data_IF_639272067126
#
_entry.id   IF_639272067126
#
_cell.length_a   1.000
_cell.length_b   1.000
_cell.length_c   1.000
_cell.angle_alpha   90.00
_cell.angle_beta   90.00
_cell.angle_gamma   90.00
#
_symmetry.space_group_name_H-M   'P 1'
#
loop_
_entity.id
_entity.type
_entity.pdbx_description
1 polymer ?
#
# COMPACT_ATOMS: atom_id res chain seq x y z
N UNK A 1 -20.22 -24.14 -11.35
CA UNK A 1 -19.19 -23.59 -11.10
C UNK A 1 -18.82 -22.22 -10.79
N UNK A 2 -17.94 -22.52 -9.67
CA UNK A 2 -18.09 -20.66 -9.39
C UNK A 2 -15.92 -20.17 -9.57
N UNK A 3 -16.19 -18.93 -10.06
CA UNK A 3 -14.78 -18.33 -10.64
C UNK A 3 -14.38 -16.93 -10.11
N UNK A 4 -13.53 -17.00 -9.19
CA UNK A 4 -12.83 -15.57 -8.71
C UNK A 4 -12.17 -15.10 -9.28
N UNK A 5 -12.47 -14.13 -9.47
CA UNK A 5 -11.65 -13.08 -9.94
C UNK A 5 -10.87 -11.70 -8.88
N UNK A 6 -9.20 -11.94 -8.78
CA UNK A 6 -8.63 -11.19 -8.19
C UNK A 6 -7.64 -9.91 -8.99
N UNK A 7 -8.27 -8.72 -9.26
CA UNK A 7 -7.19 -7.57 -9.59
C UNK A 7 -6.24 -6.64 -8.53
N UNK A 8 -5.64 -7.17 -9.11
CA UNK A 8 -4.25 -6.63 -8.55
C UNK A 8 -3.45 -4.86 -8.78
N UNK A 9 -4.71 -4.60 -10.11
CA UNK A 9 -4.13 -3.07 -10.52
C UNK A 9 -4.90 -2.17 -9.78
N UNK A 10 -4.73 -1.08 -9.68
CA UNK A 10 -4.83 0.26 -8.83
C UNK A 10 -6.10 0.60 -9.09
N UNK A 11 -6.99 0.18 -10.09
CA UNK A 11 -8.40 0.56 -10.31
C UNK A 11 -8.82 1.64 -10.88
N UNK A 12 -7.55 2.25 -11.57
CA UNK A 12 -7.37 4.01 -12.64
C UNK A 12 -8.70 3.27 -13.92
N UNK A 13 -9.67 4.11 -14.08
CA UNK A 13 -10.57 4.01 -15.16
C UNK A 13 -9.96 3.39 -16.59
N UNK A 14 -8.73 3.95 -16.95
CA UNK A 14 -7.95 3.80 -18.09
C UNK A 14 -7.01 2.67 -17.74
N UNK A 15 -7.44 1.76 -17.13
CA UNK A 15 -6.17 0.59 -17.21
C UNK A 15 -7.02 -0.59 -17.83
N UNK A 16 -6.18 -1.14 -18.70
CA UNK A 16 -6.70 -1.60 -19.56
C UNK A 16 -6.75 -3.88 -18.98
N UNK A 17 -6.64 -3.97 -18.27
CA UNK A 17 -7.06 -5.51 -17.93
C UNK A 17 -8.43 -4.65 -16.83
N UNK A 18 -8.92 -3.61 -16.63
CA UNK A 18 -10.70 -3.64 -16.06
C UNK A 18 -11.04 -3.92 -17.41
N UNK A 19 -10.54 -3.73 -18.35
CA UNK A 19 -11.59 -3.87 -19.75
C UNK A 19 -11.75 -5.34 -20.11
N UNK A 20 -10.63 -6.15 -19.87
CA UNK A 20 -10.17 -7.76 -19.95
C UNK A 20 -11.06 -7.91 -19.12
N UNK A 21 -10.98 -7.96 -17.75
CA UNK A 21 -11.57 -8.89 -16.94
C UNK A 21 -12.99 -8.73 -16.94
N UNK A 22 -13.68 -7.23 -16.91
CA UNK A 22 -14.97 -7.19 -17.43
C UNK A 22 -15.36 -8.10 -18.07
N UNK A 23 -14.69 -8.17 -19.34
CA UNK A 23 -15.13 -9.03 -20.80
C UNK A 23 -15.34 -10.46 -20.48
N UNK A 24 -14.11 -10.89 -19.66
CA UNK A 24 -14.35 -12.24 -18.97
C UNK A 24 -15.68 -12.08 -18.57
N UNK A 25 -15.81 -11.75 -17.14
CA UNK A 25 -17.16 -11.84 -16.47
C UNK A 25 -18.59 -12.03 -17.30
N UNK A 26 -18.43 -10.90 -18.36
CA UNK A 26 -19.31 -11.06 -19.05
C UNK A 26 -19.52 -12.49 -19.90
N UNK A 27 -18.65 -12.95 -20.29
CA UNK A 27 -18.32 -13.96 -21.03
C UNK A 27 -18.79 -15.72 -20.25
N UNK A 28 -18.26 -15.46 -19.12
CA UNK A 28 -18.30 -16.52 -17.89
C UNK A 28 -19.64 -16.57 -17.54
N UNK A 29 -20.50 -15.14 -17.34
CA UNK A 29 -21.77 -15.02 -16.62
C UNK A 29 -22.75 -15.27 -17.62
N UNK A 30 -22.44 -15.63 -19.21
CA UNK A 30 -23.30 -16.22 -20.15
C UNK A 30 -23.01 -17.26 -20.04
N UNK A 31 -22.22 -18.32 -19.60
CA UNK A 31 -21.98 -19.29 -19.77
C UNK A 31 -22.48 -19.58 -18.38
N UNK A 32 -23.31 -19.00 -17.48
CA UNK A 32 -24.06 -19.80 -16.36
C UNK A 32 -22.93 -19.88 -14.95
N UNK A 33 -21.72 -19.26 -15.19
CA UNK A 33 -20.83 -19.41 -13.91
C UNK A 33 -20.86 -18.15 -12.76
N UNK A 34 -20.59 -18.77 -11.66
CA UNK A 34 -20.57 -17.47 -10.53
C UNK A 34 -20.01 -16.74 -10.61
N UNK A 35 -19.62 -15.97 -11.25
CA UNK A 35 -18.28 -14.74 -11.32
C UNK A 35 -18.27 -14.01 -9.73
N UNK A 36 -16.98 -13.74 -8.99
CA UNK A 36 -17.13 -13.10 -8.06
C UNK A 36 -15.74 -12.02 -8.39
N UNK A 37 -15.65 -10.66 -8.32
CA UNK A 37 -14.45 -9.58 -8.84
C UNK A 37 -14.31 -8.97 -7.06
N UNK A 38 -13.36 -9.31 -6.89
CA UNK A 38 -12.17 -8.81 -5.85
C UNK A 38 -11.22 -7.77 -6.13
N UNK A 39 -11.40 -6.87 -6.34
CA UNK A 39 -10.59 -5.44 -6.52
C UNK A 39 -9.51 -5.49 -5.03
N UNK A 40 -8.34 -5.79 -5.42
CA UNK A 40 -7.40 -6.43 -4.18
C UNK A 40 -7.05 -4.98 -3.50
N UNK A 41 -7.60 -4.00 -4.60
CA UNK A 41 -6.59 -2.61 -3.93
C UNK A 41 -7.81 -2.16 -2.96
N UNK A 42 -9.20 -2.33 -2.88
CA UNK A 42 -10.41 -2.19 -2.23
C UNK A 42 -10.86 -2.75 -0.68
N UNK A 43 -9.63 -4.07 -0.59
CA UNK A 43 -9.50 -4.90 0.63
C UNK A 43 -8.02 -4.52 1.18
N UNK A 44 -7.79 -3.55 0.91
CA UNK A 44 -6.14 -3.39 1.50
C UNK A 44 -5.73 -4.17 2.71
N UNK A 45 -6.84 -3.93 3.59
CA UNK A 45 -7.09 -4.37 5.14
C UNK A 45 -7.24 -5.64 5.37
N UNK A 46 -7.72 -5.92 4.73
CA UNK A 46 -8.15 -7.68 4.61
C UNK A 46 -7.31 -8.30 3.88
N UNK A 47 -6.41 -7.77 2.61
CA UNK A 47 -5.60 -9.06 1.83
C UNK A 47 -5.39 -10.14 2.73
N UNK A 48 -5.63 -10.24 3.96
CA UNK A 48 -5.00 -11.70 4.24
C UNK A 48 -6.31 -12.76 4.79
N UNK A 49 -7.42 -12.03 4.44
CA UNK A 49 -8.82 -12.97 4.35
C UNK A 49 -9.47 -13.55 3.05
N UNK A 50 -8.83 -12.77 2.48
CA UNK A 50 -9.49 -12.46 0.90
C UNK A 50 -8.87 -14.32 0.80
N UNK A 51 -7.82 -15.06 0.74
CA UNK A 51 -7.64 -16.65 0.51
C UNK A 51 -8.92 -17.31 0.99
N UNK A 52 -9.42 -16.94 1.91
CA UNK A 52 -10.47 -17.63 2.39
C UNK A 52 -11.81 -18.08 1.36
N UNK A 53 -11.94 -17.04 0.25
CA UNK A 53 -12.50 -16.95 -0.57
C UNK A 53 -12.37 -18.48 -1.45
N UNK A 54 -11.28 -18.57 -1.79
CA UNK A 54 -10.70 -19.91 -2.87
C UNK A 54 -11.59 -21.36 -3.22
N UNK A 55 -11.95 -21.55 -1.17
CA UNK A 55 -12.78 -23.03 -0.36
C UNK A 55 -13.55 -23.38 -1.81
N UNK A 56 -14.12 -22.44 -2.50
CA UNK A 56 -15.52 -22.70 -2.98
C UNK A 56 -15.02 -22.36 -4.06
N UNK A 57 -13.96 -21.79 -4.66
CA UNK A 57 -13.66 -21.57 -6.33
C UNK A 57 -12.93 -22.92 -7.23
N UNK A 58 -14.18 -22.96 -8.20
CA UNK A 58 -13.20 -24.14 -9.11
C UNK A 58 -12.09 -23.72 -9.73
N UNK A 59 -12.16 -22.34 -10.27
CA UNK A 59 -11.29 -21.86 -10.79
C UNK A 59 -11.17 -20.24 -10.20
N UNK A 60 -9.90 -19.55 -10.48
CA UNK A 60 -9.42 -18.67 -10.56
C UNK A 60 -8.82 -17.68 -11.60
N UNK A 61 -9.07 -15.94 -11.62
CA UNK A 61 -8.49 -15.67 -12.85
C UNK A 61 -7.51 -14.25 -12.09
N UNK A 62 -6.11 -14.50 -12.25
CA UNK A 62 -5.27 -13.65 -11.49
C UNK A 62 -4.74 -12.56 -12.42
N UNK A 63 -5.63 -11.35 -12.27
CA UNK A 63 -5.42 -10.35 -13.41
C UNK A 63 -4.76 -9.03 -12.40
N UNK A 64 -3.54 -8.65 -13.54
CA UNK A 64 -2.68 -7.51 -12.79
C UNK A 64 -2.26 -6.34 -14.46
N UNK A 65 -1.82 -5.33 -14.07
CA UNK A 65 -1.62 -4.41 -14.94
C UNK A 65 -0.24 -3.91 -14.29
N UNK A 66 1.16 -4.32 -15.37
CA UNK A 66 2.04 -3.91 -15.79
C UNK A 66 2.62 -2.56 -15.89
N UNK A 67 2.85 -1.67 -14.65
CA UNK A 67 3.16 -0.15 -14.97
C UNK A 67 4.20 0.20 -14.64
N UNK A 68 5.16 -0.69 -14.24
CA UNK A 68 6.66 -0.31 -13.83
C UNK A 68 7.24 -1.67 -14.43
N UNK A 69 7.38 -2.94 -13.20
CA UNK A 69 7.91 -4.12 -13.19
C UNK A 69 6.71 -4.65 -12.42
N UNK A 70 7.08 -5.91 -12.87
CA UNK A 70 6.64 -7.02 -12.24
C UNK A 70 5.23 -6.88 -12.15
N UNK A 71 4.16 -8.06 -11.13
CA UNK A 71 3.00 -8.17 -10.64
C UNK A 71 2.65 -7.26 -9.92
N UNK A 72 2.75 -5.98 -9.22
CA UNK A 72 2.31 -5.18 -8.33
C UNK A 72 2.32 -5.64 -7.19
N UNK A 73 2.36 -4.54 -5.93
CA UNK A 73 2.43 -4.57 -4.58
C UNK A 73 1.03 -5.60 -4.38
N UNK A 74 -0.38 -5.02 -4.76
CA UNK A 74 -1.66 -5.62 -4.40
C UNK A 74 -1.37 -7.65 -4.37
N UNK A 75 -0.79 -7.50 -5.58
CA UNK A 75 -0.85 -9.31 -5.90
C UNK A 75 0.06 -9.91 -5.53
N UNK A 76 1.45 -9.47 -5.47
CA UNK A 76 2.78 -9.99 -4.59
C UNK A 76 1.74 -10.15 -2.86
N UNK A 77 1.41 -8.76 -2.45
CA UNK A 77 0.35 -9.13 -0.71
C UNK A 77 -0.65 -10.42 -1.22
N UNK A 78 -1.31 -10.17 -2.02
CA UNK A 78 -2.77 -11.59 -2.23
C UNK A 78 -2.14 -13.20 -2.25
N UNK A 79 -1.01 -13.14 -2.98
CA UNK A 79 -0.15 -14.39 -3.22
C UNK A 79 0.46 -15.00 -1.62
N UNK A 80 1.09 -13.63 -1.14
CA UNK A 80 1.78 -14.01 -0.13
C UNK A 80 1.07 -14.74 1.25
N UNK A 81 -0.40 -13.97 1.08
CA UNK A 81 -1.28 -14.07 2.23
C UNK A 81 -1.61 -15.59 1.41
N UNK A 82 -2.08 -15.68 0.25
CA UNK A 82 -2.45 -17.42 -0.32
C UNK A 82 -1.68 -18.01 0.68
N UNK A 83 0.18 -17.35 0.57
CA UNK A 83 1.08 -18.76 0.85
C UNK A 83 0.83 -19.32 2.45
N UNK A 84 0.55 -18.10 3.15
CA UNK A 84 0.48 -18.63 4.98
C UNK A 84 -0.64 -18.94 5.30
N UNK A 85 -2.07 -18.64 4.43
CA UNK A 85 -3.49 -18.85 4.91
C UNK A 85 -4.26 -19.60 4.12
N UNK A 86 -4.15 -19.61 2.20
CA UNK A 86 -4.93 -20.14 2.13
C UNK A 86 -4.73 -22.06 2.11
N UNK A 87 -5.99 -22.82 1.99
CA UNK A 87 -6.40 -23.99 2.23
C UNK A 87 -5.41 -24.54 1.31
N UNK A 88 -4.42 -25.31 1.45
CA UNK A 88 -3.74 -26.12 0.25
C UNK A 88 -4.55 -27.39 -0.39
N UNK A 89 -4.99 -28.17 0.49
CA UNK A 89 -6.05 -29.26 -0.80
C UNK A 89 -6.92 -28.35 -1.15
N UNK A 90 -7.53 -26.82 -1.24
CA UNK A 90 -8.62 -26.47 -1.81
C UNK A 90 -7.85 -26.08 -3.22
N UNK A 91 -6.37 -25.33 -2.98
CA UNK A 91 -5.87 -25.46 -4.09
C UNK A 91 -5.17 -26.35 -4.67
N UNK A 92 -4.95 -26.87 -4.23
CA UNK A 92 -4.58 -28.62 -5.02
C UNK A 92 -5.88 -28.54 -6.50
N UNK A 93 -6.85 -28.01 -5.99
CA UNK A 93 -7.86 -28.37 -7.27
C UNK A 93 -8.36 -27.09 -7.89
N UNK A 94 -7.82 -26.12 -7.42
CA UNK A 94 -8.47 -24.68 -8.28
C UNK A 94 -7.25 -24.50 -9.64
N UNK A 95 -7.96 -24.52 -10.55
CA UNK A 95 -7.34 -23.77 -11.17
C UNK A 95 -7.37 -22.32 -11.58
N UNK A 96 -6.48 -21.77 -12.12
CA UNK A 96 -5.97 -20.51 -12.82
C UNK A 96 -5.67 -19.83 -13.61
N UNK A 97 -6.32 -19.02 -14.02
CA UNK A 97 -5.88 -17.94 -15.34
C UNK A 97 -5.23 -17.06 -15.19
N UNK A 98 -3.76 -16.31 -15.69
CA UNK A 98 -3.14 -15.59 -15.71
C UNK A 98 -3.37 -14.33 -16.65
N UNK A 99 -3.45 -13.27 -16.60
CA UNK A 99 -4.70 -12.33 -16.89
C UNK A 99 -3.41 -11.37 -16.83
N UNK A 100 -2.53 -10.85 -17.88
CA UNK A 100 -1.63 -9.51 -17.43
C UNK A 100 -1.41 -8.52 -18.90
N UNK A 101 -2.03 -7.12 -18.06
CA UNK A 101 -1.80 -6.19 -19.65
C UNK A 101 -0.67 -4.86 -18.75
N UNK A 102 0.04 -4.70 -19.97
CA UNK A 102 0.84 -3.88 -19.80
C UNK A 102 0.51 -2.09 -20.75
N UNK A 103 1.11 -0.92 -20.17
CA UNK A 103 1.31 -0.05 -21.09
C UNK A 103 2.46 0.61 -21.19
N UNK A 104 3.22 -0.15 -20.72
CA UNK A 104 5.05 -0.22 -20.98
C UNK A 104 5.39 -1.77 -21.67
N UNK A 105 6.28 -2.37 -20.84
CA UNK A 105 6.84 -3.38 -21.07
C UNK A 105 6.90 -4.59 -19.37
N UNK A 106 6.94 -5.90 -19.93
CA UNK A 106 7.14 -6.53 -19.06
C UNK A 106 5.95 -7.39 -18.57
N UNK A 107 5.06 -7.63 -19.71
CA UNK A 107 3.76 -8.42 -19.39
C UNK A 107 3.57 -9.87 -19.23
N UNK A 108 4.74 -10.16 -19.99
CA UNK A 108 5.02 -11.39 -20.26
C UNK A 108 6.00 -12.04 -19.27
N UNK A 109 6.59 -11.48 -18.54
CA UNK A 109 7.70 -11.92 -17.63
C UNK A 109 6.59 -12.02 -16.25
N UNK A 110 5.74 -10.94 -16.03
CA UNK A 110 4.43 -11.20 -15.04
C UNK A 110 3.98 -11.77 -15.24
N UNK A 111 3.35 -12.54 -16.20
CA UNK A 111 2.29 -13.30 -16.63
C UNK A 111 2.91 -14.84 -16.19
N UNK A 112 4.34 -15.16 -16.36
CA UNK A 112 5.20 -16.38 -16.27
C UNK A 112 5.30 -16.39 -14.62
N UNK A 113 5.20 -15.43 -14.02
CA UNK A 113 5.40 -15.18 -12.35
C UNK A 113 4.44 -15.67 -12.12
N UNK A 114 3.18 -14.81 -12.29
CA UNK A 114 1.55 -15.21 -12.02
C UNK A 114 1.88 -17.30 -11.76
N UNK A 115 1.91 -17.66 -13.66
CA UNK A 115 2.10 -18.86 -13.43
C UNK A 115 2.82 -19.78 -12.20
N UNK A 116 3.79 -19.58 -12.36
CA UNK A 116 4.85 -20.39 -11.20
C UNK A 116 4.76 -19.58 -9.63
N UNK A 117 4.42 -18.76 -9.46
CA UNK A 117 3.58 -18.60 -8.06
C UNK A 117 2.16 -19.61 -7.28
N UNK A 118 1.65 -19.53 -8.53
CA UNK A 118 0.37 -20.51 -8.07
C UNK A 118 0.77 -22.00 -8.36
N UNK A 119 2.04 -22.36 -9.17
CA UNK A 119 2.28 -24.25 -9.02
C UNK A 119 2.63 -23.71 -7.64
N UNK A 120 3.47 -23.20 -7.71
CA UNK A 120 4.50 -23.30 -5.85
C UNK A 120 3.44 -23.49 -4.77
N UNK A 121 2.32 -22.62 -5.33
CA UNK A 121 1.31 -22.41 -3.95
C UNK A 121 0.71 -23.75 -3.89
N UNK A 122 0.54 -25.04 -5.13
CA UNK A 122 0.14 -26.11 -5.19
C UNK A 122 -1.00 -25.95 -6.47
N UNK A 123 -1.31 -25.11 -6.64
CA UNK A 123 -2.14 -24.98 -7.43
C UNK A 123 -2.73 -25.45 -9.21
N UNK A 124 -3.58 -25.16 -9.77
CA UNK A 124 -3.60 -25.45 -11.22
C UNK A 124 -3.33 -24.60 -12.26
N UNK A 125 -2.17 -23.74 -12.65
CA UNK A 125 -2.35 -23.11 -13.76
C UNK A 125 -2.89 -23.46 -14.92
N UNK A 126 -3.32 -22.42 -16.03
CA UNK A 126 -3.69 -22.64 -17.09
C UNK A 126 -3.08 -21.45 -18.19
N UNK A 127 -3.81 -22.15 -19.50
CA UNK A 127 -3.38 -21.14 -20.26
C UNK A 127 -3.77 -19.51 -20.45
N UNK A 128 -2.87 -18.84 -20.19
CA UNK A 128 -3.15 -17.31 -19.67
C UNK A 128 -3.15 -16.88 -21.00
N UNK A 129 -3.15 -15.25 -20.88
CA UNK A 129 -2.46 -14.43 -21.75
C UNK A 129 -2.50 -12.84 -20.93
N UNK A 130 -1.05 -12.45 -21.71
CA UNK A 130 -0.46 -11.42 -21.83
C UNK A 130 -0.81 -10.43 -23.13
N UNK A 131 -0.94 -8.84 -22.85
CA UNK A 131 -1.07 -7.90 -24.61
C UNK A 131 -0.29 -6.33 -23.41
N UNK A 132 -0.21 -5.74 -24.38
CA UNK A 132 0.33 -4.15 -24.07
C UNK A 132 -0.53 -3.95 -25.36
N UNK A 133 -1.12 -2.89 -24.68
CA UNK A 133 -2.45 -1.30 -24.61
C UNK A 133 -1.68 -0.18 -24.85
N UNK A 134 -1.35 0.18 -26.11
CA UNK A 134 -1.06 1.73 -26.15
C UNK A 134 -2.27 2.45 -26.17
N UNK A 135 -3.36 2.06 -27.08
CA UNK A 135 -4.44 2.96 -27.18
C UNK A 135 -5.78 2.32 -26.64
N UNK A 136 -6.53 2.43 -24.95
CA UNK A 136 -6.99 1.45 -24.67
C UNK A 136 -8.59 2.06 -25.47
N UNK A 137 -8.74 2.73 -26.03
CA UNK A 137 -10.03 3.36 -27.02
C UNK A 137 -9.96 1.86 -28.12
N UNK A 138 -9.24 2.28 -29.03
CA UNK A 138 -8.43 1.30 -30.15
C UNK A 138 -8.31 -0.25 -29.45
N UNK A 139 -7.96 -0.63 -28.47
CA UNK A 139 -8.14 -1.34 -27.60
C UNK A 139 -9.33 -2.55 -27.68
N UNK A 140 -10.03 -1.38 -26.87
CA UNK A 140 -11.92 -1.85 -26.35
C UNK A 140 -13.03 -1.82 -28.07
N UNK A 141 -12.51 -0.86 -28.85
CA UNK A 141 -13.63 -0.73 -30.33
C UNK A 141 -13.46 -2.16 -31.18
N UNK A 142 -11.99 -2.56 -30.96
CA UNK A 142 -11.11 -3.99 -31.60
C UNK A 142 -11.88 -5.16 -31.40
N UNK A 143 -13.15 -5.59 -31.96
CA UNK A 143 -13.81 -7.10 -32.65
C UNK A 143 -12.48 -8.46 -32.34
N UNK A 144 -11.61 -8.05 -32.90
CA UNK A 144 -10.89 -9.65 -33.39
C UNK A 144 -9.93 -9.28 -31.83
N UNK A 145 -9.54 -8.29 -30.70
CA UNK A 145 -8.94 -8.07 -29.39
C UNK A 145 -10.05 -8.89 -28.62
N UNK A 146 -11.37 -8.59 -28.63
CA UNK A 146 -12.73 -9.16 -27.81
C UNK A 146 -12.69 -10.86 -28.16
N UNK A 147 -12.97 -11.07 -29.46
CA UNK A 147 -12.68 -12.88 -29.73
C UNK A 147 -11.57 -13.43 -29.31
N UNK A 148 -10.06 -12.92 -29.38
CA UNK A 148 -9.19 -13.51 -28.25
C UNK A 148 -9.23 -13.74 -26.68
N UNK A 149 -9.93 -12.65 -26.20
CA UNK A 149 -10.68 -12.65 -24.51
C UNK A 149 -11.78 -13.52 -25.03
N UNK A 150 -12.45 -13.87 -25.56
CA UNK A 150 -13.66 -15.12 -25.47
C UNK A 150 -12.91 -16.15 -25.86
N UNK A 151 -12.17 -16.13 -26.76
CA UNK A 151 -11.78 -17.68 -26.70
C UNK A 151 -10.80 -18.17 -25.73
N UNK A 152 -10.01 -17.46 -24.56
CA UNK A 152 -9.29 -17.51 -23.78
C UNK A 152 -10.07 -18.02 -22.37
N UNK A 153 -11.34 -17.16 -22.22
CA UNK A 153 -12.57 -17.22 -21.26
C UNK A 153 -13.07 -19.05 -21.88
N UNK A 154 -13.02 -19.18 -23.03
CA UNK A 154 -13.61 -20.59 -23.68
C UNK A 154 -12.72 -21.46 -22.98
N UNK A 155 -11.69 -21.63 -22.82
CA UNK A 155 -10.60 -22.39 -22.69
C UNK A 155 -10.51 -22.30 -20.98
N UNK A 156 -10.58 -21.59 -20.53
CA UNK A 156 -10.32 -21.63 -19.20
C UNK A 156 -11.86 -22.39 -18.43
N UNK A 157 -12.95 -22.31 -19.20
CA UNK A 157 -14.29 -22.80 -18.74
C UNK A 157 -14.28 -24.37 -19.29
N UNK A 158 -13.55 -24.83 -20.09
CA UNK A 158 -13.11 -26.44 -20.03
C UNK A 158 -12.71 -27.05 -19.77
N UNK A 159 -11.39 -26.27 -19.45
CA UNK A 159 -10.51 -26.70 -18.94
C UNK A 159 -11.11 -27.20 -17.12
N UNK A 160 -11.78 -26.29 -16.77
CA UNK A 160 -12.40 -26.55 -15.25
C UNK A 160 -13.24 -27.64 -15.26
N UNK A 161 -14.37 -27.23 -16.39
CA UNK A 161 -15.40 -28.81 -16.39
C UNK A 161 -15.46 -29.63 -16.68
N UNK A 162 -13.85 -30.48 -17.70
CA UNK A 162 -13.52 -31.44 -17.89
C UNK A 162 -12.37 -31.84 -16.71
N UNK A 163 -12.51 -31.35 -15.66
CA UNK A 163 -11.23 -31.19 -14.70
C UNK A 163 -9.89 -32.08 -15.13
N UNK A 164 -9.58 -31.26 -16.32
CA UNK A 164 -8.31 -31.48 -17.42
C UNK A 164 -6.52 -31.20 -16.63
N UNK A 165 -6.19 -32.74 -15.99
CA UNK A 165 -5.01 -32.82 -15.57
C UNK A 165 -4.05 -32.01 -16.61
N UNK A 166 -2.98 -31.30 -15.83
CA UNK A 166 -1.72 -30.77 -16.36
C UNK A 166 -0.72 -31.94 -16.37
N UNK A 167 0.42 -31.71 -16.51
CA UNK A 167 1.75 -32.63 -17.15
C UNK A 167 2.46 -32.27 -15.11
N UNK A 168 3.08 -33.26 -15.09
CA UNK A 168 3.79 -32.83 -13.51
C UNK A 168 4.77 -32.01 -14.07
N UNK A 169 5.32 -30.66 -12.95
CA UNK A 169 5.81 -29.95 -13.54
C UNK A 169 6.84 -30.03 -12.34
N UNK A 170 8.40 -29.28 -12.32
CA UNK A 170 9.37 -29.08 -11.51
C UNK A 170 8.68 -28.18 -10.30
N UNK A 171 8.27 -27.53 -10.38
CA UNK A 171 7.72 -27.03 -8.98
C UNK A 171 7.09 -27.27 -8.31
N UNK A 172 6.13 -27.70 -9.04
CA UNK A 172 5.26 -29.05 -8.25
C UNK A 172 5.92 -30.08 -7.43
N UNK A 173 6.71 -30.78 -8.07
CA UNK A 173 7.22 -31.58 -7.75
C UNK A 173 8.21 -31.62 -6.16
N UNK A 174 8.82 -30.68 -6.80
CA UNK A 174 9.77 -29.88 -5.33
C UNK A 174 9.41 -29.15 -4.40
N UNK A 175 7.98 -28.18 -4.55
CA UNK A 175 6.85 -28.37 -3.32
C UNK A 175 6.40 -29.64 -2.32
N UNK A 176 6.35 -30.51 -3.34
CA UNK A 176 5.77 -31.67 -2.62
C UNK A 176 7.05 -32.84 -1.28
N UNK A 177 8.29 -32.37 -1.73
CA UNK A 177 9.32 -32.93 -1.24
C UNK A 177 10.09 -31.96 0.09
N UNK A 178 9.82 -30.35 0.07
CA UNK A 178 10.49 -29.56 0.76
C UNK A 178 9.27 -29.03 2.20
N UNK A 179 7.70 -29.28 1.59
CA UNK A 179 6.86 -28.85 2.62
C UNK A 179 6.96 -29.94 3.48
N UNK A 180 7.76 -31.00 3.34
CA UNK A 180 7.02 -32.03 4.69
C UNK A 180 8.18 -31.54 5.78
N UNK A 181 8.78 -29.93 5.88
CA UNK A 181 9.90 -30.00 6.70
C UNK A 181 9.24 -28.50 7.25
N UNK A 182 8.63 -28.17 8.65
CA UNK A 182 7.81 -27.42 9.54
C UNK A 182 7.23 -26.67 9.04
N UNK A 183 5.63 -27.04 8.44
CA UNK A 183 4.54 -26.73 9.01
C UNK A 183 4.27 -26.60 10.23
N UNK A 184 3.85 -25.22 10.79
CA UNK A 184 2.79 -24.59 11.69
C UNK A 184 1.23 -25.27 11.14
N UNK A 185 0.61 -26.46 11.99
CA UNK A 185 -0.34 -26.43 11.34
C UNK A 185 -1.42 -25.99 12.41
N UNK A 186 -1.87 -24.50 11.92
CA UNK A 186 -2.86 -24.12 12.90
C UNK A 186 -3.88 -24.52 12.88
N UNK A 187 -4.50 -25.08 13.48
CA UNK A 187 -5.70 -25.58 14.38
C UNK A 187 -6.84 -25.08 13.26
N UNK A 188 -7.75 -25.26 12.62
CA UNK A 188 -9.33 -24.66 12.34
C UNK A 188 -9.68 -23.65 13.16
N UNK A 189 -9.29 -23.68 14.74
CA UNK A 189 -9.87 -22.93 15.40
C UNK A 189 -9.25 -21.75 15.50
N UNK A 190 -7.82 -21.88 15.78
CA UNK A 190 -6.50 -20.53 15.30
C UNK A 190 -6.67 -19.60 13.81
N UNK A 191 -7.29 -20.79 12.98
CA UNK A 191 -7.29 -20.04 11.51
C UNK A 191 -8.61 -19.20 11.76
N UNK A 192 -9.84 -19.65 12.58
CA UNK A 192 -10.83 -18.72 12.51
C UNK A 192 -10.38 -17.96 13.77
N UNK A 193 -9.31 -17.94 14.68
CA UNK A 193 -9.33 -17.03 15.76
C UNK A 193 -7.87 -15.61 14.99
N UNK A 194 -7.30 -16.37 13.94
CA UNK A 194 -6.77 -15.24 13.40
C UNK A 194 -7.78 -14.50 12.05
N UNK A 195 -8.77 -15.45 11.65
CA UNK A 195 -9.77 -14.11 10.91
C UNK A 195 -10.41 -13.12 11.61
N UNK A 196 -11.00 -13.54 12.81
CA UNK A 196 -11.80 -13.06 14.07
C UNK A 196 -10.97 -11.55 14.36
N UNK A 197 -9.23 -12.23 14.49
CA UNK A 197 -8.80 -10.88 14.79
C UNK A 197 -8.06 -9.91 13.89
N UNK A 198 -8.01 -10.22 12.70
CA UNK A 198 -8.28 -9.71 11.83
C UNK A 198 -9.36 -9.27 11.00
N UNK A 199 -10.67 -9.34 11.14
CA UNK A 199 -12.17 -8.92 11.30
C UNK A 199 -12.78 -8.09 12.26
N UNK A 200 -12.21 -8.46 13.38
CA UNK A 200 -12.61 -7.54 14.54
C UNK A 200 -12.88 -5.70 14.62
N UNK A 201 -13.83 -5.66 13.70
CA UNK A 201 -14.02 -4.54 13.74
C UNK A 201 -15.00 -3.95 14.85
N UNK A 202 -15.19 -5.49 15.54
CA UNK A 202 -15.82 -5.10 17.16
C UNK A 202 -14.38 -4.75 18.20
N UNK A 203 -12.84 -5.28 17.95
CA UNK A 203 -11.75 -5.06 18.93
C UNK A 203 -11.64 -3.62 18.18
N UNK A 204 -11.67 -2.96 17.20
CA UNK A 204 -11.41 -1.62 16.83
C UNK A 204 -12.43 -0.66 17.74
N UNK A 205 -14.15 -1.00 17.39
CA UNK A 205 -15.29 -0.50 18.24
C UNK A 205 -15.28 -0.97 19.38
N UNK A 206 -15.14 -1.91 20.35
CA UNK A 206 -14.97 -1.82 21.50
C UNK A 206 -13.82 -1.00 22.03
N UNK A 207 -12.76 -1.14 21.35
CA UNK A 207 -11.34 0.51 21.74
C UNK A 207 -12.54 1.29 21.60
N UNK A 208 -13.01 1.56 20.56
CA UNK A 208 -13.31 2.69 20.17
C UNK A 208 -14.69 3.34 21.32
N UNK A 209 -15.29 2.54 21.91
CA UNK A 209 -16.46 2.49 23.11
C UNK A 209 -15.61 2.92 24.37
N UNK A 210 -14.47 1.67 24.76
CA UNK A 210 -13.85 2.06 25.92
C UNK A 210 -13.04 3.03 25.74
N UNK A 211 -12.71 3.63 24.43
CA UNK A 211 -11.92 4.71 24.31
C UNK A 211 -13.18 6.26 24.64
N UNK A 212 -14.23 6.15 24.11
CA UNK A 212 -14.98 6.88 24.85
C UNK A 212 -15.55 7.32 25.94
N UNK A 213 -15.45 6.41 26.76
CA UNK A 213 -15.75 5.90 28.25
C UNK A 213 -14.12 6.70 29.10
N UNK A 214 -12.91 5.94 28.63
CA UNK A 214 -11.71 6.93 29.18
C UNK A 214 -11.72 8.32 28.60
N UNK A 215 -12.06 8.91 27.08
CA UNK A 215 -12.00 9.94 27.23
C UNK A 215 -13.36 11.08 27.83
N UNK A 216 -14.31 10.64 28.38
CA UNK A 216 -14.83 11.00 29.11
C UNK A 216 -14.55 10.96 30.25
N UNK A 217 -13.88 9.90 30.65
CA UNK A 217 -13.34 10.39 32.02
C UNK A 217 -11.88 11.36 31.81
N UNK A 218 -11.40 11.04 31.08
CA UNK A 218 -10.08 12.27 30.70
C UNK A 218 -10.54 13.61 30.62
N UNK A 219 -11.91 13.60 29.73
CA UNK A 219 -12.52 15.05 29.50
C UNK A 219 -12.89 15.77 30.73
N UNK A 220 -13.33 14.93 31.84
CA UNK A 220 -13.45 15.53 33.25
C UNK A 220 -12.40 15.67 33.82
N UNK A 221 -11.30 14.39 33.96
CA UNK A 221 -10.22 15.00 34.65
C UNK A 221 -9.05 16.06 33.95
N UNK A 222 -9.34 15.88 32.75
CA UNK A 222 -8.11 17.20 31.99
C UNK A 222 -9.09 17.90 31.16
N UNK A 223 -9.54 19.42 31.92
CA UNK A 223 -9.65 20.40 31.96
C UNK A 223 -8.98 21.26 30.44
N UNK A 224 -8.64 21.25 29.63
CA UNK A 224 -8.18 21.61 28.67
C UNK A 224 -6.76 20.86 28.26
N UNK A 225 -7.24 20.58 27.18
CA UNK A 225 -6.11 20.88 25.59
C UNK A 225 -5.92 20.09 24.48
N UNK A 226 -6.28 20.47 23.38
CA UNK A 226 -6.41 19.49 22.04
C UNK A 226 -5.18 19.47 21.81
N UNK A 227 -4.44 18.14 21.14
CA UNK A 227 -3.80 17.84 20.47
C UNK A 227 -4.61 16.96 19.25
N UNK A 228 -4.23 18.19 18.11
CA UNK A 228 -4.09 16.96 16.77
C UNK A 228 -2.51 17.58 16.18
N UNK A 229 -1.98 16.29 15.52
CA UNK A 229 -1.32 16.60 14.42
C UNK A 229 0.22 17.60 14.70
N UNK A 230 0.54 17.40 15.93
CA UNK A 230 1.74 18.51 16.29
C UNK A 230 2.96 18.31 16.40
N UNK A 231 3.61 17.02 15.60
CA UNK A 231 4.52 16.61 15.78
C UNK A 231 5.73 16.74 14.26
N UNK A 232 5.34 17.13 13.37
CA UNK A 232 5.95 16.85 11.89
C UNK A 232 7.36 17.43 12.00
N UNK A 233 7.74 18.72 12.33
CA UNK A 233 9.09 19.05 12.55
C UNK A 233 9.79 18.84 13.55
N UNK A 234 8.79 18.65 14.57
CA UNK A 234 9.68 18.60 16.22
C UNK A 234 11.05 17.56 16.19
N UNK A 235 10.31 16.38 15.28
CA UNK A 235 11.39 15.64 15.69
C UNK A 235 12.52 15.59 15.13
N UNK A 236 12.57 16.31 13.71
CA UNK A 236 13.38 16.08 12.93
C UNK A 236 15.07 17.37 13.26
N UNK A 237 14.26 18.53 14.00
CA UNK A 237 14.92 19.91 14.40
C UNK A 237 15.76 18.85 15.79
N UNK A 238 14.90 18.23 16.94
CA UNK A 238 15.43 17.41 17.84
C UNK A 238 16.73 16.36 17.33
N UNK A 239 17.01 15.78 16.25
CA UNK A 239 17.75 15.25 15.92
C UNK A 239 18.85 15.50 15.28
N UNK A 240 18.71 16.01 14.56
CA UNK A 240 19.75 17.34 14.02
C UNK A 240 20.57 18.20 15.19
N UNK A 241 20.26 18.53 16.27
CA UNK A 241 20.23 19.71 16.73
C UNK A 241 21.92 19.45 17.47
N UNK A 242 22.48 20.65 16.95
CA UNK A 242 24.44 20.40 17.69
C UNK A 242 24.07 21.38 18.74
N UNK A 243 23.87 21.68 19.91
CA UNK A 243 23.76 22.87 20.73
C UNK A 243 25.40 23.60 20.98
N UNK A 244 25.23 24.67 21.42
CA UNK A 244 26.36 25.30 21.29
C UNK A 244 26.33 26.21 22.68
N UNK A 245 28.06 25.41 23.22
CA UNK A 245 27.20 26.36 24.91
C UNK A 245 27.41 27.80 25.34
N UNK A 246 27.45 28.47 23.96
CA UNK A 246 27.64 29.99 24.10
C UNK A 246 26.80 30.53 23.60
N UNK A 247 25.65 29.81 23.27
CA UNK A 247 24.38 30.41 22.25
C UNK A 247 23.08 30.12 22.53
N UNK A 248 22.29 31.18 22.95
CA UNK A 248 21.30 31.24 23.34
C UNK A 248 20.23 32.09 22.42
N UNK A 249 19.08 31.45 21.78
CA UNK A 249 17.93 32.33 20.99
C UNK A 249 16.75 31.68 21.19
N UNK A 250 15.56 32.69 21.18
CA UNK A 250 14.57 31.98 20.81
C UNK A 250 13.94 32.36 19.22
N UNK A 251 13.37 31.39 18.59
CA UNK A 251 13.13 31.46 17.43
C UNK A 251 11.82 31.28 17.00
N UNK A 252 10.84 31.57 16.12
CA UNK A 252 9.21 31.44 15.35
C UNK A 252 9.08 31.61 14.07
N UNK A 253 9.02 30.37 13.77
CA UNK A 253 8.40 29.85 12.77
C UNK A 253 7.06 29.50 12.25
N UNK A 254 6.95 30.80 11.08
CA UNK A 254 5.45 30.67 10.88
C UNK A 254 5.39 29.96 9.41
N UNK A 255 4.86 28.53 9.47
CA UNK A 255 4.92 27.95 8.09
C UNK A 255 4.08 28.38 7.54
N UNK A 256 3.88 28.56 6.06
CA UNK A 256 2.36 28.65 5.45
C UNK A 256 1.99 27.38 5.38
N UNK A 257 0.53 27.50 5.58
CA UNK A 257 0.04 25.73 5.87
C UNK A 257 -0.31 25.52 6.83
N UNK A 258 0.45 25.79 7.97
CA UNK A 258 0.35 24.99 9.32
C UNK A 258 -0.54 26.08 9.80
N UNK A 259 -1.12 26.00 10.97
CA UNK A 259 -2.73 25.94 12.27
C UNK A 259 -1.74 26.99 13.11
N UNK A 260 -0.60 26.51 14.07
CA UNK A 260 0.51 27.37 14.80
C UNK A 260 1.84 27.67 14.24
N UNK A 261 2.53 28.27 14.41
CA UNK A 261 3.99 28.53 14.35
C UNK A 261 4.31 27.24 15.08
N UNK A 262 5.55 27.38 14.74
CA UNK A 262 6.95 26.36 15.73
C UNK A 262 7.86 27.59 16.30
N UNK A 263 7.80 27.45 17.61
CA UNK A 263 8.94 27.68 18.23
C UNK A 263 10.27 26.83 18.83
N UNK A 264 11.05 27.09 18.57
CA UNK A 264 12.35 27.08 19.03
C UNK A 264 13.29 27.90 20.37
N UNK A 265 13.99 27.22 21.52
CA UNK A 265 14.80 27.80 22.69
C UNK A 265 15.62 26.77 22.43
N UNK A 266 16.31 27.79 21.96
CA UNK A 266 18.03 27.21 22.06
C UNK A 266 18.91 27.84 23.36
N UNK A 267 18.99 26.82 24.64
CA UNK A 267 19.38 27.06 25.95
C UNK A 267 21.11 26.23 26.02
N UNK A 268 22.15 26.85 24.96
CA UNK A 268 22.88 26.24 24.76
C UNK A 268 23.34 24.62 24.28
N UNK A 269 23.13 23.49 24.73
CA UNK A 269 23.69 22.52 24.23
C UNK A 269 21.70 21.49 24.60
N UNK A 270 21.16 22.52 24.68
CA UNK A 270 19.46 22.05 25.09
C UNK A 270 18.59 23.09 23.96
N UNK A 271 17.27 21.84 23.31
CA UNK A 271 16.49 22.63 22.35
C UNK A 271 15.35 22.11 23.29
N UNK A 272 14.30 23.78 23.36
CA UNK A 272 13.04 23.14 23.63
C UNK A 272 12.49 23.61 22.04
N UNK A 273 11.30 22.91 21.86
CA UNK A 273 10.94 22.88 20.51
C UNK A 273 8.99 22.15 20.71
N UNK A 274 8.46 23.12 20.45
CA UNK A 274 6.92 23.11 20.47
C UNK A 274 5.92 24.30 19.30
N UNK A 275 5.12 23.73 18.77
CA UNK A 275 4.20 24.79 18.38
C UNK A 275 2.92 25.58 19.14
N UNK A 276 3.02 26.37 19.12
CA UNK A 276 2.64 27.56 19.65
C UNK A 276 3.18 28.81 20.01
N UNK A 277 1.73 29.94 19.71
CA UNK A 277 2.64 31.43 20.22
C UNK A 277 3.49 31.52 21.97
N UNK A 278 4.96 31.62 21.59
CA UNK A 278 5.22 32.34 23.05
C UNK A 278 6.15 33.78 22.67
N UNK A 279 5.93 34.00 23.69
CA UNK A 279 6.45 35.69 24.05
C UNK A 279 7.45 35.73 24.43
N UNK A 280 8.57 36.90 23.76
CA UNK A 280 9.77 37.04 24.01
C UNK A 280 10.99 36.29 23.00
N UNK A 281 10.25 36.44 21.70
CA UNK A 281 11.03 35.53 20.39
C UNK A 281 12.16 37.00 20.31
N UNK A 282 13.47 36.41 19.76
CA UNK A 282 14.19 37.12 19.48
C UNK A 282 14.04 37.37 17.50
N UNK A 283 14.08 36.12 17.07
CA UNK A 283 14.01 36.53 15.54
C UNK A 283 12.53 35.69 15.25
N UNK A 284 11.77 35.89 14.18
CA UNK A 284 10.51 35.72 14.03
C UNK A 284 10.55 35.67 12.21
N UNK A 285 10.31 34.16 12.29
CA UNK A 285 10.88 33.76 10.58
C UNK A 285 8.84 33.38 10.01
N UNK A 286 9.22 33.67 8.73
CA UNK A 286 8.29 33.23 7.55
C UNK A 286 8.33 32.66 6.56
N UNK A 287 7.93 31.36 6.32
CA UNK A 287 8.30 30.41 5.23
C UNK A 287 7.01 29.67 4.76
N UNK A 288 7.07 29.43 3.89
CA UNK A 288 6.35 27.86 2.84
C UNK A 288 6.70 26.91 3.96
N UNK A 289 6.00 25.72 3.48
CA UNK A 289 6.24 24.50 3.76
C UNK A 289 6.55 23.93 3.23
N UNK A 290 6.87 23.87 1.36
CA UNK A 290 8.11 23.31 0.70
C UNK A 290 9.50 23.77 1.13
N UNK A 291 9.65 25.00 1.36
CA UNK A 291 11.00 25.73 1.93
C UNK A 291 11.15 24.96 3.19
N UNK A 292 10.39 24.81 4.79
CA UNK A 292 11.23 24.52 5.32
C UNK A 292 11.19 22.83 5.11
N UNK A 293 10.62 21.95 4.27
CA UNK A 293 11.14 20.68 3.85
C UNK A 293 12.17 20.71 2.79
N UNK A 294 12.46 21.21 2.01
CA UNK A 294 13.65 21.32 1.30
C UNK A 294 15.10 22.03 2.73
N UNK A 295 14.59 22.36 3.69
CA UNK A 295 15.65 22.66 4.77
C UNK A 295 16.24 21.56 5.38
N UNK A 296 14.90 21.04 6.32
CA UNK A 296 15.01 19.86 7.12
C UNK A 296 15.29 18.39 6.16
N UNK A 297 15.15 18.62 4.90
CA UNK A 297 15.91 17.60 3.77
C UNK A 297 17.16 17.88 3.24
N UNK A 298 17.83 18.76 4.09
CA UNK A 298 19.52 19.18 3.60
C UNK A 298 19.82 19.78 2.41
N UNK A 299 18.20 20.23 1.34
CA UNK A 299 18.78 20.52 0.00
C UNK A 299 18.75 22.29 -0.09
N UNK A 300 18.34 22.77 1.08
CA UNK A 300 18.36 24.01 1.15
C UNK A 300 19.10 24.74 2.54
N UNK A 301 19.34 25.54 2.64
CA UNK A 301 19.65 26.34 4.34
C UNK A 301 19.33 27.84 4.80
N UNK A 302 18.84 27.96 6.00
CA UNK A 302 18.31 29.10 6.53
C UNK A 302 18.39 30.43 6.10
N UNK A 303 20.27 30.54 6.14
CA UNK A 303 20.93 31.73 5.46
C UNK A 303 20.62 31.69 3.58
N UNK A 304 20.52 30.60 2.97
CA UNK A 304 20.41 30.71 1.47
C UNK A 304 19.09 30.76 1.11
N UNK A 305 17.68 30.62 2.13
CA UNK A 305 16.35 31.01 1.65
C UNK A 305 16.17 32.14 2.37
N UNK A 306 16.44 32.99 3.24
CA UNK A 306 16.75 34.64 3.92
C UNK A 306 17.12 35.16 2.43
N UNK A 307 18.45 34.80 1.70
CA UNK A 307 19.78 35.61 1.10
C UNK A 307 18.23 35.71 -0.36
N UNK A 308 18.21 34.81 -0.80
CA UNK A 308 17.15 35.01 -2.08
C UNK A 308 15.63 35.42 -2.17
N UNK A 309 15.16 35.88 -1.17
CA UNK A 309 13.83 36.08 -0.46
C UNK A 309 13.23 35.24 -0.21
N UNK A 310 13.25 33.76 -0.22
CA UNK A 310 12.12 32.97 -0.10
C UNK A 310 11.90 32.52 1.30
N UNK A 311 12.26 33.06 2.08
CA UNK A 311 12.23 33.42 3.41
C UNK A 311 12.42 34.68 4.29
N UNK A 312 11.50 35.38 4.89
CA UNK A 312 11.46 36.19 5.50
C UNK A 312 11.84 36.26 6.98
N UNK A 313 12.39 37.35 7.51
CA UNK A 313 13.08 37.14 8.67
C UNK A 313 12.80 38.74 9.65
N UNK A 314 11.92 38.53 11.15
CA UNK A 314 12.46 39.98 11.51
C UNK A 314 13.08 39.78 13.27
N UNK A 315 13.78 40.42 13.31
CA UNK A 315 14.51 39.92 14.87
C UNK A 315 16.26 40.22 14.68
N UNK A 316 17.07 39.75 15.58
CA UNK A 316 17.94 39.97 15.62
C UNK A 316 18.50 38.90 14.39
N UNK A 317 19.32 39.15 13.32
CA UNK A 317 19.44 38.51 11.97
C UNK A 317 20.83 38.53 12.07
N UNK A 318 21.72 38.04 13.19
CA UNK A 318 22.95 37.44 13.27
C UNK A 318 23.22 36.16 13.65
N UNK A 319 21.67 36.01 14.54
CA UNK A 319 21.28 34.24 14.38
C UNK A 319 20.97 33.60 13.66
N UNK A 320 20.50 34.16 12.30
CA UNK A 320 20.51 33.10 11.45
C UNK A 320 21.03 32.42 10.53
N UNK A 321 22.60 32.88 10.71
CA UNK A 321 23.78 31.96 10.32
C UNK A 321 24.21 30.70 11.19
N UNK A 322 23.53 30.97 12.79
CA UNK A 322 23.25 29.85 13.97
C UNK A 322 22.78 29.11 13.75
N UNK A 323 21.47 28.74 13.42
CA UNK A 323 20.36 28.18 12.73
C UNK A 323 21.42 26.79 11.57
N UNK A 324 21.97 27.08 10.69
CA UNK A 324 22.42 26.74 10.26
C UNK A 324 23.66 25.78 10.64
N UNK A 325 24.63 26.74 11.92
CA UNK A 325 25.42 25.96 12.83
C UNK A 325 25.13 24.93 13.47
N UNK A 326 23.77 25.01 14.25
CA UNK A 326 23.51 23.88 15.03
C UNK A 326 21.97 23.22 14.52
N UNK A 327 22.03 23.57 13.26
CA UNK A 327 21.05 22.02 13.04
C UNK A 327 21.69 21.66 11.45
N UNK A 328 22.31 20.50 11.91
CA UNK A 328 23.22 19.83 10.87
C UNK A 328 22.15 19.16 9.86
N UNK A 329 21.19 19.03 8.85
CA UNK A 329 20.71 18.71 8.35
C UNK A 329 21.11 18.08 7.07
N UNK A 330 22.58 18.77 6.48
CA UNK A 330 23.44 18.15 5.91
C UNK A 330 24.37 17.08 5.75
#
# INVERSE_FOLDING_TARGET
>A
MKVNIYYGGRGLLEDPTLYVINKMEQVLTELQVEVRLYNIYEQKNAISMLPQTLKDADGIILATTVEWLGIGGYMNQFLDACWLYADKSALATTYMQPVVMSTTYGEREAMVTLENAWEILGGLPCSGFCGYVEDLKEFRENAEYAHIIEKKVETLYRTISQHTKGLPTSNQAVTRSILRTAQLELSPQESEQLSKFVSDDEYVQTQKADIADLTSMFRDMMGQKQEDSTNEYINDFKVHFRGNPEFYAKYLFMVEGKSQPLFMNVMGEQLECHYGKEDNIDVYMKLSGSIMDNIVAGRETFQRAFSVGDMTAKGNFRTLRMLDEIFNFS
#
